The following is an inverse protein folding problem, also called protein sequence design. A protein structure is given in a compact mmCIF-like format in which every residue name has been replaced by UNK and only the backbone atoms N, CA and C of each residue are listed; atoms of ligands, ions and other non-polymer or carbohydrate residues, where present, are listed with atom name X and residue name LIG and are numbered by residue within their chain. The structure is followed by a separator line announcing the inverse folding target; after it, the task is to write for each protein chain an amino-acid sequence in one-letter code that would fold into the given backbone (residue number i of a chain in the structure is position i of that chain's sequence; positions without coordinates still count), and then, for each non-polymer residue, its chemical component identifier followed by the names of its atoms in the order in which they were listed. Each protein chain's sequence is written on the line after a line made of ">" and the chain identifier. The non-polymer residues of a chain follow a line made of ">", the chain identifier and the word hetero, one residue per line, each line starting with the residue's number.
data_IF_333708669851
#
_entry.id   IF_333708669851
#
_cell.length_a   1.000
_cell.length_b   1.000
_cell.length_c   1.000
_cell.angle_alpha   90.00
_cell.angle_beta   90.00
_cell.angle_gamma   90.00
#
_symmetry.space_group_name_H-M   'P 1'
#
loop_
_entity.id
_entity.type
_entity.pdbx_description
1 polymer ?
#
# COMPACT_ATOMS: atom_id res chain seq x y z
N UNK A 1 5.94 6.25 16.37
CA UNK A 1 4.47 6.97 15.96
C UNK A 1 3.33 5.92 15.93
N UNK A 2 2.10 6.26 16.09
CA UNK A 2 1.40 7.22 17.59
C UNK A 2 2.34 6.34 19.03
N UNK A 3 2.41 6.71 19.75
CA UNK A 3 2.82 5.92 21.01
C UNK A 3 1.45 6.62 21.87
N UNK A 4 0.03 7.23 21.17
CA UNK A 4 -1.36 7.18 21.80
C UNK A 4 -1.93 7.45 20.54
N UNK A 5 -1.95 6.94 19.99
CA UNK A 5 -3.24 7.33 18.68
C UNK A 5 -4.27 7.53 19.43
N UNK A 6 -5.53 8.61 18.68
CA UNK A 6 -6.82 9.29 19.30
C UNK A 6 -7.43 8.01 19.57
N UNK A 7 -8.13 8.15 20.45
CA UNK A 7 -9.05 6.51 20.94
C UNK A 7 -9.84 6.66 19.88
N UNK A 8 -10.80 7.46 19.05
CA UNK A 8 -11.67 7.64 18.42
C UNK A 8 -11.41 7.89 16.69
N UNK A 9 -9.92 7.64 16.57
CA UNK A 9 -9.64 8.32 15.29
C UNK A 9 -9.16 6.99 14.47
N UNK A 10 -9.43 7.50 12.99
CA UNK A 10 -9.20 6.45 11.98
C UNK A 10 -7.66 7.12 11.70
N UNK A 11 -6.55 5.51 11.91
CA UNK A 11 -5.45 5.94 11.47
C UNK A 11 -5.39 4.66 10.30
N UNK A 12 -4.80 5.35 9.22
CA UNK A 12 -4.57 4.67 7.79
C UNK A 12 -2.42 4.84 7.82
N UNK A 13 -2.14 3.83 7.44
CA UNK A 13 -0.57 3.94 6.45
C UNK A 13 -1.03 3.74 4.91
N UNK A 14 -0.78 5.28 4.48
CA UNK A 14 -0.81 5.29 2.94
C UNK A 14 0.11 5.31 2.42
N UNK A 15 0.14 4.51 1.09
CA UNK A 15 1.31 4.39 0.68
C UNK A 15 0.41 3.99 -1.27
N UNK A 16 1.20 4.12 -2.26
CA UNK A 16 1.53 3.41 -3.89
C UNK A 16 2.80 2.22 -4.24
N UNK A 17 2.24 1.39 -4.53
CA UNK A 17 2.99 0.43 -5.34
C UNK A 17 2.62 1.18 -6.60
N UNK A 18 3.53 1.47 -7.43
CA UNK A 18 3.31 1.59 -9.01
C UNK A 18 4.09 1.23 -9.69
N UNK A 19 3.38 0.93 -11.25
CA UNK A 19 3.73 0.18 -12.21
C UNK A 19 3.75 -0.86 -12.43
N UNK A 20 2.74 -1.64 -11.26
CA UNK A 20 2.82 -3.50 -11.39
C UNK A 20 2.25 -3.64 -12.61
N UNK A 21 3.08 -4.67 -13.35
CA UNK A 21 3.13 -4.85 -15.15
C UNK A 21 1.85 -6.18 -14.81
N UNK A 22 1.04 -5.74 -16.16
CA UNK A 22 0.21 -7.13 -16.15
C UNK A 22 0.90 -7.79 -17.53
N UNK A 23 1.26 -9.13 -16.58
CA UNK A 23 2.33 -10.05 -17.56
C UNK A 23 1.14 -11.44 -17.63
N UNK A 24 1.21 -11.75 -18.88
CA UNK A 24 0.88 -12.98 -19.42
C UNK A 24 1.93 -13.75 -19.77
N UNK A 25 2.02 -15.32 -19.78
CA UNK A 25 2.67 -16.15 -20.19
C UNK A 25 2.87 -16.77 -21.19
N UNK A 26 3.31 -16.76 -22.08
CA UNK A 26 3.21 -17.61 -23.12
C UNK A 26 2.95 -19.07 -23.52
N UNK A 27 3.51 -19.38 -22.58
CA UNK A 27 3.47 -21.22 -21.83
C UNK A 27 2.36 -21.40 -20.86
N UNK A 28 1.25 -21.94 -20.93
CA UNK A 28 0.89 -22.58 -19.76
C UNK A 28 1.96 -23.32 -18.85
N UNK A 29 1.50 -23.42 -17.45
CA UNK A 29 2.47 -24.35 -16.45
C UNK A 29 2.12 -25.23 -16.37
N UNK A 30 2.75 -26.16 -17.29
CA UNK A 30 2.60 -27.99 -17.24
C UNK A 30 2.80 -28.55 -15.65
N UNK A 31 1.51 -29.35 -15.64
CA UNK A 31 1.63 -29.94 -13.98
C UNK A 31 3.11 -30.62 -13.59
N UNK A 32 3.35 -30.95 -12.73
CA UNK A 32 4.43 -31.52 -12.11
C UNK A 32 4.33 -32.96 -12.14
N UNK A 33 5.09 -34.00 -13.30
CA UNK A 33 4.97 -34.51 -13.49
C UNK A 33 6.52 -35.50 -12.38
N UNK A 34 6.17 -36.51 -12.19
CA UNK A 34 6.87 -37.32 -10.87
C UNK A 34 8.84 -37.59 -11.56
N UNK A 35 9.81 -36.89 -11.61
CA UNK A 35 10.68 -36.97 -12.30
C UNK A 35 11.40 -35.84 -13.03
N UNK A 36 10.35 -34.89 -13.63
CA UNK A 36 10.66 -33.77 -13.78
C UNK A 36 10.40 -32.23 -13.09
N UNK A 37 11.79 -31.59 -12.68
CA UNK A 37 11.55 -30.31 -12.22
C UNK A 37 10.82 -29.40 -12.68
N UNK A 38 10.10 -28.49 -12.33
CA UNK A 38 9.15 -27.64 -12.93
C UNK A 38 9.55 -27.14 -13.91
N UNK A 39 9.74 -26.26 -15.37
CA UNK A 39 10.61 -25.36 -16.17
C UNK A 39 9.37 -24.38 -16.08
N UNK A 40 10.21 -23.33 -16.20
CA UNK A 40 9.01 -21.94 -16.65
C UNK A 40 9.61 -21.53 -17.86
N UNK A 41 9.07 -21.25 -18.58
CA UNK A 41 9.42 -20.33 -19.98
C UNK A 41 9.62 -18.68 -19.75
N UNK A 42 10.80 -18.42 -19.85
CA UNK A 42 10.89 -16.90 -19.31
C UNK A 42 10.17 -16.17 -20.25
N UNK A 43 9.37 -16.29 -21.57
CA UNK A 43 8.64 -15.34 -22.63
C UNK A 43 7.10 -14.95 -22.03
N UNK A 44 7.16 -13.96 -21.83
CA UNK A 44 5.97 -12.80 -21.57
C UNK A 44 5.28 -12.06 -21.95
N UNK A 45 3.96 -11.93 -22.59
CA UNK A 45 3.64 -10.67 -22.61
C UNK A 45 3.40 -9.55 -22.37
N UNK A 46 3.48 -8.38 -22.54
CA UNK A 46 3.41 -7.22 -21.49
C UNK A 46 2.31 -6.27 -21.94
N UNK A 47 1.00 -6.18 -21.16
CA UNK A 47 -0.44 -5.89 -21.34
C UNK A 47 -0.45 -4.42 -20.85
N UNK A 48 0.67 -3.60 -20.37
CA UNK A 48 0.73 -2.43 -19.80
C UNK A 48 0.54 -2.34 -18.22
N UNK A 49 0.85 -1.74 -17.57
CA UNK A 49 0.97 -1.39 -15.97
C UNK A 49 -0.17 -0.39 -15.37
N UNK A 50 -0.06 -1.04 -14.02
CA UNK A 50 -1.12 -0.16 -13.33
C UNK A 50 -0.98 0.09 -12.05
N UNK A 51 -1.03 1.35 -11.29
CA UNK A 51 -0.52 2.13 -10.13
C UNK A 51 -1.54 1.38 -8.76
N UNK A 52 -1.32 1.17 -7.98
CA UNK A 52 -1.78 0.47 -6.96
C UNK A 52 -2.59 1.68 -5.79
N UNK A 53 -2.82 2.40 -5.34
CA UNK A 53 -3.09 3.07 -4.34
C UNK A 53 -3.53 2.23 -2.95
N UNK A 54 -2.85 2.44 -1.84
CA UNK A 54 -3.41 1.63 -0.44
C UNK A 54 -3.67 2.08 0.38
N UNK A 55 -4.66 2.34 1.84
CA UNK A 55 -4.50 2.51 2.72
C UNK A 55 -5.29 1.99 3.82
N UNK A 56 -3.72 1.23 4.55
CA UNK A 56 -4.05 0.21 5.94
C UNK A 56 -4.32 0.90 7.06
N UNK A 57 -5.60 0.50 7.63
CA UNK A 57 -5.70 0.81 8.56
C UNK A 57 -5.35 0.30 10.15
N UNK A 58 -4.25 0.57 10.42
CA UNK A 58 -3.73 0.23 11.69
C UNK A 58 -4.18 0.04 12.51
N UNK A 59 -5.19 -0.33 12.88
CA UNK A 59 -6.20 -0.46 13.72
C UNK A 59 -6.65 -2.13 13.58
N UNK A 60 -7.55 -1.78 12.87
CA UNK A 60 -8.27 -3.08 12.32
C UNK A 60 -7.26 -4.25 11.34
N UNK A 61 -6.57 -3.93 10.20
CA UNK A 61 -5.62 -4.31 9.55
C UNK A 61 -6.38 -4.54 8.11
N UNK A 62 -7.60 -3.81 7.92
CA UNK A 62 -8.26 -3.64 6.90
C UNK A 62 -7.75 -2.93 5.80
N UNK A 63 -7.67 -2.98 4.60
CA UNK A 63 -6.84 -2.19 3.53
C UNK A 63 -8.16 -1.80 2.53
N UNK A 64 -8.31 -0.32 2.52
CA UNK A 64 -8.83 0.58 1.50
C UNK A 64 -7.89 0.25 -0.33
N UNK A 65 -8.38 0.02 -1.25
CA UNK A 65 -7.62 0.15 -2.30
C UNK A 65 -8.27 1.13 -3.46
N UNK A 66 -7.04 1.57 -4.65
CA UNK A 66 -7.76 2.38 -5.67
C UNK A 66 -6.42 1.89 -6.77
N UNK A 67 -6.57 1.21 -7.97
CA UNK A 67 -6.15 1.52 -9.12
C UNK A 67 -6.44 2.96 -9.80
N UNK A 68 -4.82 2.91 -10.12
CA UNK A 68 -4.74 4.18 -11.17
C UNK A 68 -4.01 3.81 -12.35
N UNK A 69 -3.94 4.67 -13.34
CA UNK A 69 -3.11 4.08 -15.00
C UNK A 69 -1.90 5.37 -14.53
N UNK A 70 -2.24 5.83 -13.75
CA UNK A 70 -0.65 7.12 -13.70
C UNK A 70 -0.69 7.57 -12.31
N UNK A 71 0.68 7.34 -11.44
CA UNK A 71 1.20 7.84 -10.29
C UNK A 71 0.83 9.64 -10.77
N UNK A 72 -0.09 10.30 -9.89
CA UNK A 72 -0.16 11.81 -9.96
C UNK A 72 -0.74 12.27 -8.52
N UNK A 73 -0.65 13.70 -8.18
CA UNK A 73 -1.26 14.33 -7.36
C UNK A 73 -2.20 14.14 -7.20
N UNK A 74 -3.02 14.30 -8.30
CA UNK A 74 -4.84 13.91 -8.29
C UNK A 74 -5.35 12.66 -8.41
N UNK A 75 -4.30 11.98 -8.27
CA UNK A 75 -4.67 10.70 -8.20
C UNK A 75 -5.14 10.21 -6.98
N UNK A 76 -3.94 11.05 -5.93
CA UNK A 76 -3.53 10.67 -4.48
C UNK A 76 -4.79 11.52 -4.31
N UNK A 77 -4.74 12.64 -4.44
CA UNK A 77 -5.98 13.57 -3.93
C UNK A 77 -7.58 12.58 -4.00
N UNK A 78 -7.35 12.33 -5.25
CA UNK A 78 -8.96 10.95 -5.05
C UNK A 78 -8.89 10.06 -4.72
N UNK A 79 -7.62 9.59 -3.97
CA UNK A 79 -7.25 8.17 -2.78
C UNK A 79 -7.80 8.78 -1.64
N UNK A 80 -7.93 10.26 -1.31
CA UNK A 80 -7.80 10.72 -0.20
C UNK A 80 -9.25 11.03 -0.03
N UNK A 81 -10.24 11.43 -0.88
CA UNK A 81 -11.39 11.68 -1.04
C UNK A 81 -12.25 10.00 -0.83
N UNK A 82 -11.55 9.09 -1.07
CA UNK A 82 -12.44 7.63 -1.09
C UNK A 82 -12.42 7.79 0.39
N UNK A 83 -10.85 8.17 0.76
CA UNK A 83 -10.66 7.40 2.18
C UNK A 83 -11.54 8.36 3.31
N UNK A 84 -11.98 9.54 2.96
CA UNK A 84 -12.86 10.18 3.48
C UNK A 84 -13.96 10.29 3.64
N UNK A 85 -14.58 9.50 2.48
CA UNK A 85 -15.87 9.06 2.28
C UNK A 85 -15.91 8.01 2.56
N UNK A 86 -15.24 7.11 2.81
CA UNK A 86 -15.70 5.33 3.84
C UNK A 86 -15.35 5.66 5.34
N UNK A 87 -15.17 6.83 5.62
CA UNK A 87 -14.86 6.79 7.38
C UNK A 87 -16.60 8.15 7.41
N UNK A 88 -17.22 7.37 8.96
CA UNK A 88 -18.15 8.44 9.60
C UNK A 88 -18.10 9.57 9.50
N UNK A 89 -18.73 10.46 9.49
CA UNK A 89 -18.79 11.69 9.23
C UNK A 89 -18.49 13.11 10.17
N UNK A 90 -17.26 13.61 10.14
CA UNK A 90 -16.62 14.06 11.90
C UNK A 90 -15.99 13.30 12.25
N UNK A 91 -15.69 11.81 11.90
CA UNK A 91 -14.18 11.30 12.63
C UNK A 91 -13.17 12.21 11.87
N UNK A 92 -12.13 12.08 12.98
CA UNK A 92 -10.71 12.34 12.87
C UNK A 92 -10.27 11.38 12.08
N UNK A 93 -9.41 11.63 10.82
CA UNK A 93 -8.75 10.94 10.10
C UNK A 93 -7.18 11.17 9.79
N UNK A 94 -6.16 10.24 10.65
CA UNK A 94 -4.86 10.79 10.38
C UNK A 94 -4.32 9.19 9.61
N UNK A 95 -3.45 10.09 7.97
CA UNK A 95 -2.88 9.43 7.19
C UNK A 95 -1.79 9.59 7.46
N UNK A 96 -0.91 8.20 7.68
CA UNK A 96 0.51 8.35 7.19
C UNK A 96 0.93 8.07 6.39
N UNK A 97 1.88 9.00 5.78
CA UNK A 97 3.00 8.76 3.95
C UNK A 97 4.11 8.77 4.36
N UNK A 98 4.70 8.24 3.41
CA UNK A 98 6.41 8.68 2.92
C UNK A 98 6.43 10.58 2.52
N UNK A 99 7.73 10.93 2.63
CA UNK A 99 7.72 12.03 1.94
C UNK A 99 8.16 12.17 0.58
N UNK A 100 7.52 10.99 0.05
CA UNK A 100 7.16 11.82 -1.91
C UNK A 100 6.69 12.71 -2.01
N UNK A 101 7.41 13.60 -2.70
CA UNK A 101 7.13 15.12 -3.81
C UNK A 101 5.53 15.29 -4.15
N UNK A 102 4.77 14.06 -4.52
CA UNK A 102 3.81 13.93 -4.87
C UNK A 102 2.25 14.14 -3.93
N UNK A 103 3.19 13.90 -2.27
CA UNK A 103 2.28 14.50 -1.47
C UNK A 103 2.41 15.53 -0.68
N UNK A 104 2.96 16.44 -1.69
CA UNK A 104 3.62 17.68 -1.00
C UNK A 104 3.26 18.69 -1.99
N UNK A 105 1.86 18.05 -2.79
CA UNK A 105 1.40 19.09 -3.98
C UNK A 105 0.56 20.33 -3.23
N UNK A 106 0.53 21.67 -4.43
CA UNK A 106 -0.82 22.40 -3.81
C UNK A 106 -2.04 21.97 -3.63
N UNK A 107 -2.05 20.97 -4.52
CA UNK A 107 -3.25 20.45 -4.76
C UNK A 107 -3.67 19.52 -3.56
N UNK A 108 -2.45 19.22 -3.15
CA UNK A 108 -2.76 18.04 -1.90
C UNK A 108 -2.98 18.85 -0.61
N UNK A 109 -2.74 20.44 -0.51
CA UNK A 109 -2.71 21.36 0.44
C UNK A 109 -3.97 22.15 0.36
N UNK A 110 -4.89 22.38 -0.74
CA UNK A 110 -5.72 22.33 -0.89
C UNK A 110 -6.71 21.66 -0.17
N UNK A 111 -6.85 20.85 -0.79
CA UNK A 111 -7.75 19.27 -0.49
C UNK A 111 -7.81 19.20 1.22
N UNK A 112 -6.36 19.26 2.18
CA UNK A 112 -6.49 19.39 3.46
C UNK A 112 -6.80 20.38 3.95
N UNK A 113 -7.24 21.76 3.11
CA UNK A 113 -7.88 22.72 4.07
C UNK A 113 -9.21 22.52 4.02
N UNK A 114 -9.92 21.73 3.06
CA UNK A 114 -11.43 21.44 2.78
C UNK A 114 -11.79 20.69 3.40
N UNK A 115 -10.91 19.54 4.36
CA UNK A 115 -11.07 18.85 4.73
C UNK A 115 -10.21 18.72 6.50
N UNK A 116 -10.81 19.65 7.29
CA UNK A 116 -10.09 19.45 8.32
C UNK A 116 -9.85 18.76 9.54
N UNK A 117 -10.86 17.80 9.23
CA UNK A 117 -10.36 16.43 10.04
C UNK A 117 -9.95 15.50 9.44
N UNK A 118 -9.32 15.84 8.48
CA UNK A 118 -7.81 14.82 7.85
C UNK A 118 -6.78 14.89 8.30
N UNK A 119 -5.67 14.51 8.61
CA UNK A 119 -4.62 14.88 9.26
C UNK A 119 -3.52 14.37 8.43
N UNK A 120 -2.50 15.03 7.39
CA UNK A 120 -1.27 13.93 6.91
C UNK A 120 -0.01 14.56 8.07
N UNK A 121 0.64 13.17 8.00
CA UNK A 121 1.48 12.81 9.35
C UNK A 121 2.68 12.01 8.28
N UNK A 122 3.99 12.96 7.82
CA UNK A 122 5.02 12.09 7.39
C UNK A 122 6.00 10.89 8.06
N UNK A 123 6.64 10.29 7.66
CA UNK A 123 7.24 9.31 8.05
C UNK A 123 9.08 10.13 8.26
N UNK A 124 9.83 9.93 8.90
CA UNK A 124 11.31 10.37 8.89
C UNK A 124 11.68 10.10 7.68
N UNK A 125 12.38 10.81 7.68
CA UNK A 125 13.12 10.81 6.23
C UNK A 125 14.29 9.51 6.03
N UNK A 126 14.28 8.51 4.94
CA UNK A 126 14.61 7.37 4.95
C UNK A 126 14.07 6.27 5.80
N UNK A 127 12.97 6.21 6.52
CA UNK A 127 12.02 5.31 6.91
C UNK A 127 11.22 5.24 6.53
N UNK A 128 10.58 4.99 5.27
CA UNK A 128 9.76 3.92 4.96
C UNK A 128 9.01 2.66 5.27
N UNK A 129 10.25 2.11 6.10
CA UNK A 129 10.04 0.77 7.06
C UNK A 129 9.15 1.00 7.66
N UNK A 130 8.69 2.46 8.26
CA UNK A 130 7.70 2.48 9.34
C UNK A 130 6.22 2.54 8.82
N UNK A 131 6.14 2.81 7.66
CA UNK A 131 4.92 2.83 6.75
C UNK A 131 4.07 1.13 6.37
N UNK A 132 2.90 0.70 7.18
CA UNK A 132 2.66 -0.32 7.94
C UNK A 132 2.33 -0.97 6.36
N UNK A 133 1.72 0.21 5.34
CA UNK A 133 1.13 -1.02 3.81
C UNK A 133 2.34 -1.22 3.39
N UNK A 134 3.38 -0.61 3.61
CA UNK A 134 4.55 -1.28 2.89
C UNK A 134 4.64 -3.18 3.24
N UNK A 135 3.86 -3.56 4.27
CA UNK A 135 4.13 -4.96 4.92
C UNK A 135 3.11 -5.72 3.94
N UNK A 136 1.77 -4.90 3.90
CA UNK A 136 0.79 -5.59 2.88
C UNK A 136 1.06 -5.25 1.54
N UNK A 137 1.68 -4.40 1.15
CA UNK A 137 1.99 -4.80 -0.40
C UNK A 137 2.98 -5.67 -0.72
N UNK A 138 3.85 -6.14 0.14
CA UNK A 138 4.98 -7.78 0.42
C UNK A 138 3.90 -8.43 0.09
N UNK A 139 2.74 -8.68 0.88
CA UNK A 139 1.53 -9.36 0.89
C UNK A 139 0.73 -9.95 -0.09
N UNK A 140 0.62 -8.86 -0.79
CA UNK A 140 -0.46 -8.96 -2.08
C UNK A 140 0.76 -9.06 -3.03
N UNK A 141 1.76 -8.63 -2.80
CA UNK A 141 3.46 -8.80 -4.40
C UNK A 141 3.22 -10.68 -3.98
N UNK A 142 3.54 -11.29 -3.32
CA UNK A 142 3.89 -12.50 -3.16
C UNK A 142 2.73 -13.12 -3.57
N UNK A 143 0.98 -12.78 -3.15
CA UNK A 143 0.11 -13.46 -3.44
C UNK A 143 -0.44 -13.42 -4.85
N UNK A 144 -0.63 -12.48 -4.89
CA UNK A 144 -1.15 -12.06 -6.51
C UNK A 144 0.34 -11.89 -7.60
N UNK A 145 0.90 -10.82 -7.09
CA UNK A 145 1.66 -10.25 -8.23
C UNK A 145 2.87 -11.42 -8.87
N UNK A 146 3.62 -11.54 -7.97
CA UNK A 146 4.89 -12.01 -8.27
C UNK A 146 4.24 -13.76 -9.05
N UNK A 147 3.08 -13.94 -8.73
CA UNK A 147 3.10 -15.42 -9.57
C UNK A 147 2.04 -15.30 -10.71
N UNK A 148 0.86 -14.03 -10.44
CA UNK A 148 0.19 -13.70 -11.56
C UNK A 148 0.11 -13.87 -13.07
N UNK A 149 -0.96 -14.27 -13.68
CA UNK A 149 -0.74 -14.14 -14.75
C UNK A 149 -1.86 -13.15 -15.15
N UNK A 150 -1.98 -12.48 -15.78
CA UNK A 150 -2.85 -11.24 -16.35
C UNK A 150 -2.73 -10.92 -17.69
N UNK A 151 -4.11 -11.00 -18.40
CA UNK A 151 -4.16 -11.23 -19.96
C UNK A 151 -4.81 -9.72 -20.47
N UNK A 152 -4.78 -8.76 -19.39
CA UNK A 152 -4.86 -7.28 -19.48
C UNK A 152 -4.75 -6.60 -18.47
N UNK A 153 -4.24 -5.00 -18.32
CA UNK A 153 -4.96 -4.21 -17.14
C UNK A 153 -5.79 -4.29 -16.57
N UNK A 154 -7.32 -4.51 -16.96
CA UNK A 154 -8.19 -4.28 -16.62
C UNK A 154 -8.76 -5.59 -15.89
N UNK A 155 -7.83 -6.96 -15.96
CA UNK A 155 -7.55 -8.38 -15.47
C UNK A 155 -6.72 -8.03 -14.02
N UNK A 156 -5.66 -7.45 -14.49
CA UNK A 156 -4.77 -7.02 -13.50
C UNK A 156 -5.47 -6.71 -12.17
N UNK A 157 -6.08 -5.15 -12.59
CA UNK A 157 -7.22 -4.44 -12.07
C UNK A 157 -8.09 -5.43 -10.87
N UNK A 158 -9.16 -5.89 -11.98
CA UNK A 158 -10.07 -7.22 -11.39
C UNK A 158 -9.32 -7.71 -10.23
N UNK A 159 -7.99 -8.45 -10.54
CA UNK A 159 -7.52 -9.46 -9.02
C UNK A 159 -7.12 -8.53 -8.43
N UNK A 160 -6.46 -7.77 -8.45
CA UNK A 160 -6.08 -6.79 -7.22
C UNK A 160 -7.16 -6.32 -6.59
N UNK A 161 -8.08 -5.54 -7.27
CA UNK A 161 -9.34 -5.39 -5.71
C UNK A 161 -9.88 -6.45 -5.63
N UNK A 162 -9.94 -8.00 -6.26
CA UNK A 162 -10.77 -9.13 -5.62
C UNK A 162 -10.06 -9.61 -4.44
N UNK A 163 -8.56 -9.77 -4.75
CA UNK A 163 -7.84 -10.27 -3.35
C UNK A 163 -8.05 -9.03 -2.45
N UNK A 164 -8.31 -7.80 -2.39
CA UNK A 164 -8.43 -6.71 -1.62
C UNK A 164 -9.46 -7.51 -0.74
N UNK A 165 -11.00 -7.15 -1.36
CA UNK A 165 -12.11 -7.52 -0.79
C UNK A 165 -11.83 -8.75 0.08
N UNK A 166 -11.11 -9.86 -0.93
CA UNK A 166 -10.67 -11.13 0.20
C UNK A 166 -10.46 -11.16 1.27
N UNK A 167 -9.32 -10.29 1.12
CA UNK A 167 -8.64 -10.11 2.60
C UNK A 167 -9.10 -9.33 3.72
N UNK A 168 -10.08 -8.13 3.47
CA UNK A 168 -10.87 -7.57 4.05
C UNK A 168 -11.63 -8.72 4.72
N UNK A 169 -12.26 -9.76 4.28
CA UNK A 169 -12.91 -10.55 5.21
C UNK A 169 -12.61 -11.14 6.13
N UNK A 170 -11.36 -11.36 6.39
CA UNK A 170 -10.40 -11.37 7.76
C UNK A 170 -8.82 -10.83 7.96
N UNK A 171 -9.36 -9.27 8.09
CA UNK A 171 -8.50 -8.16 8.26
C UNK A 171 -7.21 -8.45 9.46
N UNK A 172 -5.89 -8.36 9.21
CA UNK A 172 -4.78 -8.93 9.73
C UNK A 172 -4.15 -7.34 10.11
N UNK A 173 -4.31 -7.09 11.68
CA UNK A 173 -3.54 -5.79 12.01
C UNK A 173 -2.10 -6.21 12.33
N UNK A 174 -1.27 -5.25 11.95
CA UNK A 174 0.26 -5.49 12.54
C UNK A 174 0.57 -5.30 13.83
N UNK A 175 1.23 -6.34 14.32
CA UNK A 175 1.37 -6.40 15.90
C UNK A 175 3.02 -6.19 15.51
N UNK A 176 3.60 -4.56 16.13
CA UNK A 176 5.11 -4.57 16.31
C UNK A 176 5.37 -4.98 17.68
N UNK A 177 6.16 -5.94 17.59
CA UNK A 177 6.90 -6.74 18.86
C UNK A 177 8.10 -5.65 19.54
N UNK A 178 8.24 -4.48 18.77
CA UNK A 178 9.30 -3.53 19.03
C UNK A 178 8.78 -2.56 19.87
N UNK A 179 8.69 -2.75 21.17
CA UNK A 179 8.20 -1.65 22.81
C UNK A 179 8.86 -1.95 23.64
N UNK A 180 10.41 -1.67 23.49
CA UNK A 180 10.70 -1.24 24.73
C UNK A 180 10.85 0.30 24.63
N UNK A 181 10.01 0.45 25.79
CA UNK A 181 10.33 2.25 25.54
C UNK A 181 11.58 2.72 26.17
N UNK A 182 12.50 1.96 26.49
CA UNK A 182 13.80 2.84 26.71
C UNK A 182 14.87 3.20 25.49
N UNK A 183 14.82 2.44 24.20
CA UNK A 183 14.91 2.84 23.01
C UNK A 183 14.54 4.10 22.46
N UNK A 184 14.76 5.24 22.69
CA UNK A 184 14.80 6.40 22.30
C UNK A 184 15.56 6.25 20.34
N UNK A 185 14.94 6.51 19.66
CA UNK A 185 15.92 6.72 18.23
C UNK A 185 16.25 8.19 18.57
N UNK A 186 17.15 8.65 18.84
CA UNK A 186 17.81 10.24 18.65
C UNK A 186 18.52 10.38 17.26
N UNK A 187 18.34 11.26 17.04
CA UNK A 187 18.72 12.05 15.38
C UNK A 187 20.47 11.82 15.14
N UNK A 188 21.01 11.29 16.37
CA UNK A 188 22.79 10.81 16.48
C UNK A 188 23.36 9.50 15.69
N UNK A 189 22.18 8.64 15.88
CA UNK A 189 22.55 7.63 15.45
C UNK A 189 23.16 7.14 14.05
N UNK A 190 24.13 7.78 14.08
CA UNK A 190 24.54 7.20 12.60
C UNK A 190 25.31 5.85 12.83
N UNK A 191 24.79 5.01 11.91
CA UNK A 191 24.92 3.64 11.72
C UNK A 191 26.28 3.46 10.73
N UNK A 192 27.51 3.60 11.39
CA UNK A 192 28.69 3.37 10.43
C UNK A 192 28.85 1.59 10.44
N UNK A 193 28.68 1.18 9.01
CA UNK A 193 28.71 -0.36 9.01
C UNK A 193 30.10 -0.17 8.60
N UNK A 194 30.62 -1.32 8.91
CA UNK A 194 32.07 -1.98 8.48
C UNK A 194 31.71 -3.54 7.86
#
# INVERSE_FOLDING_TARGET
>A
MYLNPPQHAAVFSVDEKTAIQALDRKNPVLPLTPGRAERHGFEYFRHGTLSLYAAFNTKTGEVLGKTATRHTSSEFVAFLADIVAHQPRGKEIHVIVDNLSAHKTKLVDAFLREHPNLRMHFTPTYSSWLNQVELWFAKIERDVIARGVFTSVPDLKRKLMRYIRKYDEQPKSVKWKYFDPTWKITTDSIITVH
#
